data_IF_052116099122
#
_entry.id   IF_052116099122
#
_cell.length_a   1.000
_cell.length_b   1.000
_cell.length_c   1.000
_cell.angle_alpha   90.00
_cell.angle_beta   90.00
_cell.angle_gamma   90.00
#
_symmetry.space_group_name_H-M   'P 1'
#
loop_
_entity.id
_entity.type
_entity.pdbx_description
1 polymer ?
#
# COMPACT_ATOMS: atom_id res chain seq x y z
N UNK A 1 -2.12 19.05 2.22
CA UNK A 1 -0.82 18.87 3.71
C UNK A 1 0.06 20.08 4.39
N UNK A 2 -0.47 20.32 5.23
CA UNK A 2 0.06 21.27 6.14
C UNK A 2 1.58 20.32 6.70
N UNK A 3 2.75 20.78 6.29
CA UNK A 3 3.50 20.29 6.26
C UNK A 3 3.74 21.07 7.80
N UNK A 4 3.64 20.88 9.07
CA UNK A 4 3.79 21.17 10.31
C UNK A 4 5.60 21.03 10.05
N UNK A 5 6.40 22.04 9.80
CA UNK A 5 7.89 21.91 10.73
C UNK A 5 8.26 20.84 11.08
N UNK A 6 8.79 20.13 10.62
CA UNK A 6 9.37 19.41 11.10
C UNK A 6 10.81 20.02 11.36
N UNK A 7 11.23 19.77 12.69
CA UNK A 7 12.81 19.99 12.93
C UNK A 7 13.97 19.37 11.91
N UNK A 8 14.67 20.31 10.45
CA UNK A 8 15.12 19.85 9.75
C UNK A 8 16.55 19.25 10.24
N UNK A 9 16.45 18.90 11.13
CA UNK A 9 17.57 18.67 12.03
C UNK A 9 18.08 16.77 11.95
N UNK A 10 16.42 16.59 11.90
CA UNK A 10 16.06 14.92 11.58
C UNK A 10 15.66 14.47 10.14
N UNK A 11 16.36 15.47 9.44
CA UNK A 11 15.61 14.93 8.10
C UNK A 11 17.08 14.90 7.16
N UNK A 12 16.86 13.04 6.53
CA UNK A 12 18.11 12.73 5.89
C UNK A 12 17.55 12.50 4.28
N UNK A 13 18.53 13.08 3.72
CA UNK A 13 18.70 13.44 2.00
C UNK A 13 18.86 12.08 1.74
N UNK A 14 18.47 11.01 0.62
CA UNK A 14 19.01 10.26 -0.74
C UNK A 14 20.02 11.08 -1.42
N UNK A 15 20.79 10.48 -1.26
CA UNK A 15 22.30 10.74 -2.35
C UNK A 15 22.32 10.55 -3.91
N UNK A 16 22.49 11.22 -4.66
CA UNK A 16 22.54 10.70 -6.27
C UNK A 16 24.18 11.04 -6.11
N UNK A 17 24.61 9.90 -6.57
CA UNK A 17 26.04 9.61 -6.90
C UNK A 17 25.79 9.73 -8.83
N UNK A 18 27.12 10.35 -8.82
CA UNK A 18 26.99 10.63 -10.40
C UNK A 18 28.60 10.16 -10.96
N UNK A 19 29.10 9.28 -11.87
CA UNK A 19 30.27 8.69 -11.79
C UNK A 19 30.38 8.71 -13.77
N UNK A 20 31.26 8.88 -14.09
CA UNK A 20 31.62 8.78 -15.62
C UNK A 20 32.23 7.08 -15.68
N UNK A 21 32.05 6.75 -17.05
CA UNK A 21 32.86 5.71 -17.64
C UNK A 21 33.50 6.00 -19.18
N UNK A 22 33.95 5.01 -19.73
CA UNK A 22 34.09 5.31 -21.44
C UNK A 22 33.44 4.10 -22.01
N UNK A 23 32.78 2.76 -21.70
CA UNK A 23 32.35 2.29 -22.45
C UNK A 23 31.04 2.07 -22.02
N UNK A 24 30.28 2.17 -22.81
CA UNK A 24 28.82 1.78 -22.73
C UNK A 24 28.01 0.37 -22.85
N UNK A 25 28.60 -0.08 -23.55
CA UNK A 25 28.68 -1.79 -24.21
C UNK A 25 28.79 -2.58 -23.13
N UNK A 26 29.87 -2.73 -22.19
CA UNK A 26 31.05 -3.23 -21.55
C UNK A 26 29.89 -2.95 -20.21
N UNK A 27 29.34 -1.74 -19.77
CA UNK A 27 29.17 -1.31 -18.22
C UNK A 27 27.59 -2.11 -18.23
N UNK A 28 27.18 -1.78 -19.49
CA UNK A 28 25.43 -2.08 -19.95
C UNK A 28 25.53 -4.30 -20.04
N UNK A 29 26.27 -5.00 -20.36
CA UNK A 29 26.78 -6.06 -20.19
C UNK A 29 27.02 -6.74 -18.88
N UNK A 30 28.04 -6.15 -17.96
CA UNK A 30 27.94 -6.38 -16.40
C UNK A 30 27.02 -5.80 -15.25
N UNK A 31 26.37 -4.82 -16.04
CA UNK A 31 24.84 -4.61 -15.04
C UNK A 31 24.02 -5.94 -15.59
N UNK A 32 23.76 -6.33 -16.89
CA UNK A 32 22.98 -7.36 -16.86
C UNK A 32 23.33 -8.96 -16.51
N UNK A 33 24.95 -8.91 -16.50
CA UNK A 33 25.27 -10.36 -16.12
C UNK A 33 25.98 -10.39 -14.07
N UNK A 34 25.53 -9.13 -13.85
CA UNK A 34 25.48 -8.94 -12.28
C UNK A 34 24.35 -9.99 -11.80
N UNK A 35 24.44 -10.44 -10.69
CA UNK A 35 22.75 -11.62 -9.85
C UNK A 35 22.74 -10.40 -9.00
N UNK A 36 23.45 -9.37 -8.70
CA UNK A 36 22.69 -8.09 -7.88
C UNK A 36 22.32 -7.20 -8.19
N UNK A 37 21.96 -7.23 -9.54
CA UNK A 37 21.43 -5.82 -10.47
C UNK A 37 20.35 -6.49 -11.18
N UNK A 38 19.15 -5.99 -11.19
CA UNK A 38 17.86 -5.99 -11.68
C UNK A 38 17.17 -5.27 -12.68
N UNK A 39 17.28 -5.60 -13.53
CA UNK A 39 16.49 -4.42 -14.72
C UNK A 39 15.43 -4.00 -14.68
N UNK A 40 14.77 -2.97 -14.22
CA UNK A 40 13.76 -2.63 -13.85
C UNK A 40 12.84 -2.03 -15.23
N UNK A 41 11.65 -2.48 -14.96
CA UNK A 41 10.44 -2.52 -16.34
C UNK A 41 9.39 -1.10 -16.07
N UNK A 42 10.32 -0.08 -15.49
CA UNK A 42 10.05 1.80 -15.77
C UNK A 42 10.03 1.62 -16.94
N UNK A 43 8.91 2.81 -17.38
CA UNK A 43 8.80 3.39 -18.49
C UNK A 43 9.66 4.91 -18.91
N UNK A 44 10.58 5.23 -19.13
CA UNK A 44 11.63 5.55 -19.55
C UNK A 44 11.65 6.75 -19.71
N UNK A 45 10.32 7.15 -21.00
CA UNK A 45 9.61 8.59 -20.78
C UNK A 45 9.02 9.29 -19.83
N UNK A 46 8.86 8.53 -19.02
CA UNK A 46 8.80 9.28 -17.05
C UNK A 46 9.19 10.16 -16.40
N UNK A 47 10.55 8.98 -16.87
CA UNK A 47 12.00 9.73 -16.43
C UNK A 47 12.67 10.98 -17.00
N UNK A 48 12.02 11.08 -18.63
CA UNK A 48 12.80 12.35 -18.92
C UNK A 48 13.09 13.63 -18.86
N UNK A 49 13.63 14.49 -18.49
CA UNK A 49 13.70 15.73 -17.90
C UNK A 49 13.16 16.53 -19.46
N UNK A 50 12.72 17.75 -18.83
CA UNK A 50 12.33 18.73 -19.49
C UNK A 50 13.68 19.11 -20.76
N UNK A 51 14.85 18.96 -19.94
CA UNK A 51 16.22 19.26 -20.92
C UNK A 51 17.35 18.37 -21.29
N UNK A 52 16.63 16.75 -20.71
CA UNK A 52 17.45 15.89 -21.23
C UNK A 52 17.23 14.55 -21.91
N UNK A 53 17.73 14.23 -22.30
CA UNK A 53 17.41 13.17 -23.00
C UNK A 53 17.10 11.43 -21.84
N UNK A 54 16.04 11.15 -22.18
CA UNK A 54 16.00 9.82 -21.23
C UNK A 54 17.33 8.44 -20.86
N UNK A 55 17.38 8.27 -19.67
CA UNK A 55 18.25 7.46 -19.45
C UNK A 55 18.20 6.09 -20.54
N UNK A 56 19.10 5.34 -20.90
CA UNK A 56 19.16 4.00 -22.28
C UNK A 56 18.79 3.46 -21.12
N UNK A 57 18.93 2.80 -19.94
CA UNK A 57 18.24 1.61 -18.72
C UNK A 57 18.10 2.66 -17.41
N UNK A 58 17.40 1.69 -16.35
CA UNK A 58 17.29 1.71 -15.01
C UNK A 58 17.73 0.48 -14.91
N UNK A 59 18.06 0.29 -13.76
CA UNK A 59 18.54 -0.52 -13.10
C UNK A 59 18.17 -1.08 -11.54
N UNK A 60 17.90 -1.57 -10.45
CA UNK A 60 17.52 -2.11 -8.66
C UNK A 60 19.41 -2.80 -8.65
N UNK A 61 20.14 -1.82 -7.77
CA UNK A 61 21.06 -2.17 -7.53
C UNK A 61 20.35 -3.20 -5.81
N UNK A 62 20.75 -4.26 -5.46
CA UNK A 62 20.70 -5.01 -4.29
C UNK A 62 21.46 -5.08 -3.15
N UNK A 63 21.06 -5.26 -2.30
CA UNK A 63 22.14 -5.76 -0.85
C UNK A 63 22.36 -7.07 -1.33
N UNK A 64 22.19 -7.94 -1.90
CA UNK A 64 22.33 -9.59 -2.24
C UNK A 64 21.48 -10.31 -3.37
N UNK A 65 22.05 -10.97 -3.55
CA UNK A 65 21.54 -11.88 -4.70
C UNK A 65 20.10 -12.39 -4.46
N UNK A 66 19.04 -12.07 -5.60
CA UNK A 66 17.55 -12.48 -5.16
C UNK A 66 17.69 -14.15 -4.91
N UNK A 67 17.06 -14.77 -4.20
CA UNK A 67 16.87 -16.20 -4.21
C UNK A 67 16.27 -16.39 -5.38
N UNK A 68 16.00 -18.14 -6.00
CA UNK A 68 15.18 -17.81 -7.34
C UNK A 68 13.99 -18.66 -6.76
N UNK A 69 13.95 -18.93 -5.50
CA UNK A 69 12.67 -19.62 -4.77
C UNK A 69 12.65 -18.58 -3.59
N UNK A 70 11.31 -18.25 -3.42
CA UNK A 70 11.28 -17.43 -2.10
C UNK A 70 10.39 -18.65 -1.15
N UNK A 71 10.68 -18.63 0.01
CA UNK A 71 9.02 -19.50 0.90
C UNK A 71 8.00 -18.62 1.05
N UNK A 72 7.45 -19.91 1.18
CA UNK A 72 6.01 -19.60 1.36
C UNK A 72 5.34 -20.31 2.61
N UNK A 73 5.13 -19.67 3.67
CA UNK A 73 5.21 -17.97 3.55
C UNK A 73 6.52 -17.17 3.65
N UNK A 74 6.28 -16.09 3.18
CA UNK A 74 7.64 -15.51 2.95
C UNK A 74 8.19 -14.69 4.34
N UNK A 75 9.38 -14.90 3.82
CA UNK A 75 9.90 -14.47 5.25
C UNK A 75 11.02 -13.52 4.90
N UNK A 76 10.48 -12.38 6.24
CA UNK A 76 11.29 -10.80 5.21
C UNK A 76 13.24 -10.75 5.13
N UNK A 77 13.55 -11.41 6.35
CA UNK A 77 15.11 -12.05 6.07
C UNK A 77 15.72 -12.54 5.03
N UNK A 78 14.74 -12.92 4.14
CA UNK A 78 14.85 -13.27 2.89
C UNK A 78 15.26 -12.72 1.83
N UNK A 79 14.06 -11.54 1.80
CA UNK A 79 13.76 -10.65 0.91
C UNK A 79 15.13 -9.63 0.35
N UNK A 80 15.59 -9.24 -0.72
CA UNK A 80 16.90 -8.60 -0.87
C UNK A 80 16.12 -6.92 -0.89
N UNK A 81 17.19 -6.23 -0.18
CA UNK A 81 16.39 -4.47 -0.31
C UNK A 81 17.01 -3.88 -1.73
N UNK A 82 16.39 -2.89 -1.95
CA UNK A 82 17.17 -1.77 -2.64
C UNK A 82 17.99 -1.02 -2.14
N UNK A 83 19.15 -1.03 -2.74
CA UNK A 83 20.18 -0.08 -2.26
C UNK A 83 19.92 1.62 -2.88
N UNK A 84 19.96 1.28 -4.20
CA UNK A 84 19.59 2.36 -5.28
C UNK A 84 19.03 2.17 -6.62
N UNK A 85 18.68 3.38 -7.23
CA UNK A 85 18.47 2.99 -8.50
C UNK A 85 19.47 3.30 -9.65
N UNK A 86 19.75 3.23 -10.65
CA UNK A 86 20.77 2.98 -11.14
C UNK A 86 20.56 3.59 -12.70
N UNK A 87 20.66 4.84 -13.04
CA UNK A 87 20.37 5.18 -14.54
C UNK A 87 21.46 5.46 -15.17
N UNK A 88 21.46 4.95 -16.23
CA UNK A 88 22.48 4.59 -17.38
C UNK A 88 22.63 5.77 -18.44
N UNK A 89 23.20 6.70 -18.93
CA UNK A 89 23.09 7.53 -19.73
C UNK A 89 24.08 7.43 -20.55
N UNK A 90 23.86 7.33 -22.06
CA UNK A 90 24.87 7.34 -23.20
C UNK A 90 25.54 8.67 -23.19
N UNK A 91 26.64 8.77 -24.17
CA UNK A 91 27.50 9.42 -24.24
C UNK A 91 26.75 11.13 -24.88
N UNK A 92 26.80 12.51 -24.69
CA UNK A 92 26.20 13.36 -24.95
C UNK A 92 26.87 14.48 -25.72
N UNK A 93 26.47 15.36 -26.35
CA UNK A 93 27.41 16.20 -26.60
C UNK A 93 28.63 16.92 -26.10
N UNK A 94 27.85 17.51 -24.87
CA UNK A 94 28.51 18.23 -23.74
C UNK A 94 28.64 17.00 -22.48
N UNK A 95 28.16 16.03 -22.48
CA UNK A 95 28.73 15.60 -21.14
C UNK A 95 29.54 14.16 -21.78
N UNK A 96 30.00 13.51 -20.77
CA UNK A 96 30.43 11.78 -21.55
C UNK A 96 29.27 10.98 -20.65
N UNK A 97 29.85 9.59 -21.12
CA UNK A 97 28.50 8.67 -20.88
C UNK A 97 28.81 8.27 -19.09
N UNK A 98 27.65 8.35 -18.41
CA UNK A 98 27.13 8.53 -17.04
C UNK A 98 26.80 7.56 -16.21
N UNK A 99 26.91 7.16 -15.35
CA UNK A 99 26.03 6.21 -14.16
C UNK A 99 25.20 7.30 -13.27
N UNK A 100 24.16 8.29 -13.38
CA UNK A 100 23.12 8.60 -11.67
C UNK A 100 22.87 7.11 -11.73
N UNK A 101 22.77 7.50 -9.60
CA UNK A 101 22.57 6.25 -8.88
C UNK A 101 21.88 6.82 -7.66
N UNK A 102 20.51 6.69 -7.63
CA UNK A 102 20.12 7.09 -6.57
C UNK A 102 19.93 6.50 -5.20
N UNK A 103 20.84 6.89 -4.01
CA UNK A 103 20.62 5.51 -3.00
C UNK A 103 19.81 6.35 -1.70
N UNK A 104 18.91 5.42 -1.96
CA UNK A 104 17.80 5.24 -1.14
C UNK A 104 17.73 4.49 0.34
N UNK A 105 18.63 3.60 0.51
CA UNK A 105 19.26 2.69 1.66
C UNK A 105 20.33 3.35 2.32
N UNK A 106 19.60 3.41 3.65
CA UNK A 106 20.42 3.33 4.91
C UNK A 106 22.27 3.04 4.39
N UNK A 107 23.60 3.29 3.72
CA UNK A 107 24.40 2.75 3.39
C UNK A 107 25.76 3.36 3.62
N UNK A 108 26.88 2.79 3.94
CA UNK A 108 28.49 3.59 3.56
C UNK A 108 28.08 3.67 2.21
N UNK A 109 28.45 5.41 1.79
CA UNK A 109 29.02 5.20 0.33
C UNK A 109 30.11 5.38 0.06
N UNK A 110 31.09 4.71 0.59
CA UNK A 110 32.28 4.85 0.11
C UNK A 110 32.59 3.19 -0.31
N UNK A 111 31.95 2.30 0.43
CA UNK A 111 31.86 1.03 0.01
C UNK A 111 30.85 0.51 -0.82
N UNK A 112 29.81 1.26 -1.12
CA UNK A 112 28.61 0.75 -1.39
C UNK A 112 29.44 1.81 -3.30
N UNK A 113 30.53 2.60 -3.75
CA UNK A 113 30.66 2.86 -4.36
C UNK A 113 31.86 1.96 -5.07
N UNK A 114 32.62 1.26 -4.25
CA UNK A 114 33.27 0.13 -3.97
C UNK A 114 32.98 -0.85 -4.65
N UNK A 115 31.83 -1.23 -4.37
CA UNK A 115 30.94 -2.76 -5.15
C UNK A 115 30.53 -2.36 -6.06
N UNK A 116 29.96 -0.81 -6.68
CA UNK A 116 29.47 -0.43 -8.19
C UNK A 116 31.05 -0.51 -8.98
N UNK A 117 31.73 -0.16 -8.60
CA UNK A 117 33.12 0.06 -9.40
C UNK A 117 33.50 -1.86 -9.75
N UNK A 118 33.38 -2.57 -8.85
CA UNK A 118 33.30 -4.29 -8.75
C UNK A 118 32.96 -4.32 -9.75
N UNK A 119 31.59 -4.10 -9.98
CA UNK A 119 30.11 -4.73 -10.64
C UNK A 119 30.81 -3.79 -11.95
N UNK A 120 30.31 -2.39 -12.22
CA UNK A 120 30.75 -1.62 -13.25
C UNK A 120 31.92 -1.81 -14.13
N UNK A 121 32.91 -1.96 -13.59
CA UNK A 121 34.52 -1.39 -13.94
C UNK A 121 34.65 -0.60 -13.30
N UNK A 122 36.23 -0.10 -13.86
CA UNK A 122 36.70 1.63 -13.79
C UNK A 122 35.59 2.95 -13.80
N UNK A 123 35.26 3.22 -12.92
CA UNK A 123 34.87 4.93 -12.88
C UNK A 123 35.04 6.26 -12.70
N UNK A 124 35.06 6.63 -13.25
CA UNK A 124 36.06 8.34 -12.79
C UNK A 124 35.05 9.29 -12.61
N UNK A 125 35.77 10.82 -12.30
CA UNK A 125 34.88 11.61 -12.03
C UNK A 125 33.67 11.63 -10.66
N UNK A 126 33.82 10.66 -10.00
CA UNK A 126 32.81 10.23 -8.73
C UNK A 126 32.24 11.55 -8.24
N UNK A 127 31.31 12.01 -8.45
CA UNK A 127 30.59 13.49 -7.39
C UNK A 127 29.51 12.72 -6.20
N UNK A 128 28.97 13.24 -5.48
CA UNK A 128 28.17 12.85 -4.34
C UNK A 128 27.00 14.13 -4.06
N UNK A 129 25.78 13.84 -4.10
CA UNK A 129 25.17 15.13 -4.18
C UNK A 129 23.92 15.04 -3.39
N UNK A 130 23.74 15.47 -2.48
CA UNK A 130 22.21 15.39 -1.51
C UNK A 130 20.88 15.82 -2.92
N UNK A 131 20.01 15.11 -3.29
CA UNK A 131 18.45 15.10 -3.47
C UNK A 131 17.86 15.71 -2.62
N UNK A 132 17.93 17.44 -2.21
CA UNK A 132 17.37 18.30 -1.52
C UNK A 132 16.02 18.21 -1.61
N UNK A 133 15.11 17.70 -2.95
CA UNK A 133 13.72 18.14 -3.00
C UNK A 133 13.02 16.89 -2.27
N UNK A 134 14.15 15.41 -2.11
CA UNK A 134 12.62 14.51 -1.50
C UNK A 134 13.67 14.32 -0.05
N UNK A 135 13.03 15.20 1.01
CA UNK A 135 13.73 14.91 2.36
C UNK A 135 13.29 13.87 3.20
N UNK A 136 13.79 12.51 3.95
CA UNK A 136 13.22 11.87 4.29
C UNK A 136 13.29 12.18 5.75
N UNK A 137 13.15 11.02 6.68
CA UNK A 137 13.45 11.52 8.13
C UNK A 137 13.97 9.73 8.23
N UNK A 138 14.84 9.12 9.08
CA UNK A 138 15.95 8.25 9.57
C UNK A 138 14.46 6.87 9.74
N UNK A 139 14.00 7.63 10.35
CA UNK A 139 12.75 6.52 10.64
C UNK A 139 11.55 5.95 9.81
N UNK A 140 11.33 7.17 8.56
CA UNK A 140 10.93 6.87 7.74
C UNK A 140 11.34 5.84 6.83
N UNK A 141 12.97 6.06 6.42
CA UNK A 141 13.83 5.09 5.57
C UNK A 141 13.77 4.10 5.77
N UNK A 142 13.78 3.76 7.08
CA UNK A 142 14.22 2.19 7.98
C UNK A 142 12.45 1.56 8.03
N UNK A 143 11.35 2.05 8.33
CA UNK A 143 10.20 1.40 8.10
C UNK A 143 10.04 0.85 6.74
N UNK A 144 10.01 1.79 5.62
CA UNK A 144 9.11 1.19 4.31
C UNK A 144 10.79 1.34 3.31
N UNK A 145 11.62 0.27 3.34
CA UNK A 145 12.56 -0.42 2.64
C UNK A 145 11.92 -1.25 1.57
N UNK A 146 12.74 -0.72 0.44
CA UNK A 146 12.33 -1.47 -0.88
C UNK A 146 12.73 -2.69 -0.75
N UNK A 147 11.96 -3.73 -0.79
CA UNK A 147 12.09 -5.01 -0.44
C UNK A 147 12.07 -5.40 -2.45
N UNK A 148 13.16 -6.23 -2.86
CA UNK A 148 13.27 -6.87 -4.09
C UNK A 148 12.26 -8.57 -4.07
N UNK A 149 11.03 -8.05 -4.84
CA UNK A 149 10.23 -9.86 -4.52
C UNK A 149 10.02 -10.45 -5.62
N UNK A 150 10.64 -9.56 -6.74
CA UNK A 150 10.31 -9.96 -7.85
C UNK A 150 9.13 -10.30 -8.61
N UNK A 151 7.84 -10.09 -8.40
CA UNK A 151 6.51 -10.47 -8.75
C UNK A 151 5.27 -9.69 -7.65
N UNK A 152 4.68 -10.03 -7.69
CA UNK A 152 3.58 -9.11 -7.29
C UNK A 152 3.51 -9.92 -5.95
N UNK A 153 3.13 -9.18 -4.78
CA UNK A 153 3.21 -9.60 -3.52
C UNK A 153 1.77 -9.97 -3.00
N UNK A 154 1.03 -10.93 -2.53
CA UNK A 154 -0.41 -10.79 -1.50
C UNK A 154 -0.25 -9.49 -0.53
N UNK A 155 -1.69 -9.08 -0.79
CA UNK A 155 -1.94 -8.33 0.54
C UNK A 155 -1.33 -8.75 1.99
N UNK A 156 -1.82 -9.60 1.91
CA UNK A 156 -1.44 -10.53 3.42
C UNK A 156 -0.24 -11.00 3.73
N UNK A 157 0.53 -11.07 2.84
CA UNK A 157 2.22 -11.04 2.56
C UNK A 157 3.04 -9.70 3.06
N UNK A 158 2.20 -9.08 2.29
CA UNK A 158 2.80 -7.36 2.71
C UNK A 158 2.59 -6.77 3.54
N UNK A 159 1.59 -7.33 4.51
CA UNK A 159 0.98 -6.60 5.71
C UNK A 159 1.77 -7.28 6.63
N UNK A 160 2.15 -8.77 6.48
CA UNK A 160 3.20 -9.30 7.58
C UNK A 160 4.43 -8.85 7.26
N UNK A 161 4.66 -8.66 6.20
CA UNK A 161 6.25 -8.18 6.30
C UNK A 161 6.20 -6.63 7.16
N UNK A 162 5.70 -5.64 6.56
CA UNK A 162 5.82 -4.72 7.22
C UNK A 162 5.64 -4.85 8.82
N UNK A 163 4.62 -4.97 9.36
CA UNK A 163 4.30 -5.63 10.70
C UNK A 163 5.94 -6.50 11.31
N UNK A 164 6.16 -7.12 10.72
CA UNK A 164 7.69 -7.48 11.25
C UNK A 164 8.69 -6.61 11.33
N UNK A 165 8.61 -5.67 10.23
CA UNK A 165 9.80 -4.82 10.04
C UNK A 165 9.21 -3.32 11.14
N UNK A 166 8.40 -3.12 11.29
CA UNK A 166 7.60 -1.96 12.33
C UNK A 166 8.30 -2.61 13.30
N UNK A 167 7.89 -3.51 13.57
CA UNK A 167 8.29 -4.25 15.27
C UNK A 167 9.65 -3.82 15.45
N UNK A 168 10.52 -4.59 14.10
CA UNK A 168 11.80 -4.38 14.61
C UNK A 168 12.79 -3.01 14.89
N UNK A 169 11.91 -1.93 13.75
CA UNK A 169 12.27 -0.51 13.30
C UNK A 169 11.79 0.15 14.94
N UNK A 170 10.79 -0.01 15.25
CA UNK A 170 10.22 0.60 16.26
C UNK A 170 10.67 -0.26 18.10
N UNK A 171 10.28 -1.24 17.92
CA UNK A 171 11.06 -1.82 19.35
C UNK A 171 12.73 -2.01 19.67
N UNK A 172 13.57 -1.82 18.58
CA UNK A 172 15.18 -2.66 18.70
C UNK A 172 15.70 -1.13 18.05
N UNK A 173 15.41 -0.52 16.82
CA UNK A 173 16.28 -0.11 16.46
C UNK A 173 16.09 1.80 16.66
N UNK A 174 14.79 2.56 16.21
CA UNK A 174 14.47 3.85 16.91
C UNK A 174 15.26 3.93 18.31
N UNK A 175 14.41 2.82 18.85
CA UNK A 175 14.90 3.41 20.94
C UNK A 175 16.17 3.57 21.19
N UNK A 176 17.22 3.25 20.12
CA UNK A 176 18.54 3.25 20.54
C UNK A 176 18.86 4.28 19.77
N UNK A 177 18.45 4.92 18.48
CA UNK A 177 18.58 6.39 17.45
C UNK A 177 18.66 7.25 18.31
N UNK A 178 19.77 8.35 18.37
CA UNK A 178 19.95 9.70 18.77
C UNK A 178 19.06 10.19 17.56
N UNK A 179 18.59 11.01 18.11
CA UNK A 179 17.52 12.17 17.88
C UNK A 179 17.61 13.90 18.17
N UNK A 180 17.83 14.57 17.28
CA UNK A 180 18.30 15.61 17.45
C UNK A 180 17.21 16.58 18.06
N UNK A 181 15.45 15.96 17.73
CA UNK A 181 14.90 16.46 18.92
C UNK A 181 14.86 16.49 20.23
N UNK A 182 15.61 15.10 20.81
CA UNK A 182 15.90 15.02 21.76
C UNK A 182 17.40 15.46 22.36
N UNK A 183 18.17 16.68 21.68
CA UNK A 183 19.46 16.83 22.19
C UNK A 183 20.10 15.72 21.61
N UNK A 184 20.13 15.06 20.81
CA UNK A 184 21.22 14.48 20.33
C UNK A 184 21.23 12.45 21.00
N UNK A 185 20.04 12.84 22.00
CA UNK A 185 19.47 11.36 22.90
C UNK A 185 18.75 10.51 22.45
N UNK A 186 19.04 9.35 22.72
CA UNK A 186 18.15 8.15 22.24
C UNK A 186 16.49 7.90 22.67
N UNK A 187 16.24 7.71 22.20
CA UNK A 187 14.23 7.41 22.82
C UNK A 187 14.71 6.96 24.17
N UNK A 188 14.97 5.69 24.58
CA UNK A 188 15.75 5.19 25.65
C UNK A 188 16.26 6.33 27.00
N UNK A 189 17.94 6.92 26.48
CA UNK A 189 17.93 7.94 27.38
C UNK A 189 16.81 8.86 27.83
N UNK A 190 16.54 10.11 26.81
CA UNK A 190 15.10 10.80 26.91
C UNK A 190 14.36 9.99 27.61
N UNK A 191 14.08 9.54 27.65
CA UNK A 191 12.55 8.79 28.51
C UNK A 191 12.82 8.80 30.07
N UNK A 192 14.05 8.33 30.45
CA UNK A 192 14.66 8.64 31.80
C UNK A 192 14.83 10.28 32.57
N UNK A 193 15.13 11.14 31.03
CA UNK A 193 14.85 12.61 31.63
C UNK A 193 13.61 13.21 31.62
N UNK A 194 13.79 13.63 33.21
CA UNK A 194 12.18 14.10 33.49
C UNK A 194 12.17 15.23 32.29
N UNK A 195 12.68 15.58 31.81
CA UNK A 195 13.16 17.18 31.11
C UNK A 195 13.01 16.77 29.61
N UNK A 196 12.82 15.69 28.81
CA UNK A 196 12.84 15.20 27.79
C UNK A 196 11.22 14.00 27.31
N UNK A 197 11.18 13.40 28.62
CA UNK A 197 10.26 12.37 28.58
C UNK A 197 8.75 12.66 28.05
N UNK A 198 8.75 14.28 28.08
CA UNK A 198 7.48 14.39 27.74
C UNK A 198 7.17 14.28 25.77
N UNK A 199 8.93 15.61 25.62
CA UNK A 199 8.95 14.97 23.95
C UNK A 199 8.66 13.64 23.55
N UNK A 200 9.49 12.45 24.20
CA UNK A 200 9.63 11.13 23.81
C UNK A 200 8.26 10.75 23.66
N UNK A 201 7.26 10.89 24.70
CA UNK A 201 5.61 10.85 24.61
C UNK A 201 4.84 11.47 23.43
N UNK A 202 5.73 12.55 23.14
CA UNK A 202 5.23 13.41 21.85
C UNK A 202 5.08 12.67 20.67
N UNK A 203 6.64 12.72 20.68
CA UNK A 203 7.15 11.58 19.04
C UNK A 203 6.14 10.06 18.85
N UNK A 204 6.30 9.39 19.86
CA UNK A 204 5.42 8.36 19.84
C UNK A 204 3.78 8.70 19.61
N UNK A 205 3.04 9.91 20.57
CA UNK A 205 1.55 9.87 19.60
C UNK A 205 1.74 10.98 18.46
N UNK A 206 2.46 11.51 17.97
CA UNK A 206 2.89 11.64 16.75
C UNK A 206 3.43 10.59 15.52
N UNK A 207 3.88 9.54 16.14
CA UNK A 207 3.70 8.35 15.00
C UNK A 207 2.89 7.84 15.24
N UNK A 208 1.96 7.39 15.92
CA UNK A 208 0.72 6.93 16.71
C UNK A 208 -0.17 7.73 15.41
N UNK A 209 -0.37 8.94 15.58
CA UNK A 209 -1.21 9.63 14.49
C UNK A 209 -0.91 9.74 13.08
N UNK A 210 -0.07 9.72 12.74
CA UNK A 210 1.19 9.97 11.41
C UNK A 210 1.24 8.65 10.35
N UNK A 211 1.31 7.63 10.95
CA UNK A 211 1.74 6.31 10.80
C UNK A 211 0.64 4.92 11.26
N UNK A 212 -0.06 5.60 12.11
CA UNK A 212 -0.90 4.48 11.78
C UNK A 212 -2.04 3.33 11.47
N UNK A 213 -2.10 4.22 10.01
CA UNK A 213 -2.35 3.61 9.23
C UNK A 213 -1.42 2.37 7.98
N UNK A 214 -0.49 3.27 8.52
CA UNK A 214 0.56 2.60 7.62
C UNK A 214 1.02 1.23 8.32
N UNK A 215 1.25 1.46 9.35
CA UNK A 215 1.66 0.37 10.18
C UNK A 215 0.79 -0.25 10.91
N UNK A 216 -0.53 -0.53 10.23
CA UNK A 216 -1.60 -1.47 10.10
C UNK A 216 -1.91 -2.48 11.77
N UNK A 217 -2.20 -1.20 12.53
CA UNK A 217 -2.67 -1.74 13.98
C UNK A 217 -1.76 -1.76 14.95
N UNK A 218 -0.28 -2.04 14.91
CA UNK A 218 0.84 -1.66 16.05
C UNK A 218 0.46 -0.88 17.20
N UNK A 219 0.97 -1.69 17.97
CA UNK A 219 0.38 -1.83 19.82
C UNK A 219 1.59 -0.54 20.02
N UNK A 220 1.25 0.83 19.71
CA UNK A 220 2.24 1.39 20.52
C UNK A 220 2.43 1.69 22.07
N UNK A 221 1.39 0.73 22.86
CA UNK A 221 1.98 0.70 23.96
C UNK A 221 3.02 -0.21 24.23
N UNK A 222 3.72 -1.15 23.59
CA UNK A 222 4.23 -1.60 23.58
C UNK A 222 5.61 -0.78 23.85
N UNK A 223 6.16 0.22 22.70
CA UNK A 223 6.92 1.04 22.85
C UNK A 223 6.83 2.16 24.21
N UNK A 224 5.58 2.16 24.80
CA UNK A 224 5.52 2.80 25.94
C UNK A 224 6.26 1.65 26.83
N UNK A 225 5.87 0.58 26.57
CA UNK A 225 6.27 -0.50 27.94
C UNK A 225 8.01 -0.53 28.05
N UNK A 226 8.76 -0.79 26.64
CA UNK A 226 9.69 -0.79 26.72
C UNK A 226 10.65 0.45 27.58
N UNK A 227 9.98 1.94 26.85
CA UNK A 227 10.47 3.21 27.40
C UNK A 227 10.02 3.49 29.10
N UNK A 228 9.63 1.93 29.95
CA UNK A 228 8.77 2.66 31.11
C UNK A 228 7.78 4.18 31.32
N UNK A 229 6.99 4.21 30.43
CA UNK A 229 6.49 5.72 30.03
C UNK A 229 4.88 4.65 30.29
N UNK A 230 3.74 5.57 30.74
CA UNK A 230 2.41 5.31 30.96
C UNK A 230 1.69 4.56 29.92
N UNK A 231 1.12 3.67 29.77
CA UNK A 231 -0.02 3.28 28.58
C UNK A 231 -1.06 4.46 28.59
N UNK A 232 -1.77 4.10 27.30
CA UNK A 232 -2.67 4.76 27.08
C UNK A 232 -3.86 3.82 26.85
N UNK A 233 -4.55 3.47 27.69
CA UNK A 233 -5.94 2.35 28.07
C UNK A 233 -6.91 3.15 27.48
N UNK A 234 -7.82 2.40 27.36
CA UNK A 234 -9.48 2.85 26.79
C UNK A 234 -10.12 4.26 27.69
N UNK A 235 -10.70 4.71 26.96
CA UNK A 235 -11.58 6.34 27.48
C UNK A 235 -12.93 5.92 27.60
N UNK A 236 -13.25 6.45 28.84
CA UNK A 236 -14.06 6.41 29.47
C UNK A 236 -15.44 7.49 28.96
N UNK A 237 -16.26 6.89 28.16
CA UNK A 237 -17.22 7.38 27.23
C UNK A 237 -17.78 8.32 28.44
N UNK A 238 -18.44 7.60 29.47
CA UNK A 238 -18.91 8.41 30.45
C UNK A 238 -18.48 9.76 30.84
N UNK A 239 -16.80 9.79 31.01
CA UNK A 239 -15.85 11.18 31.66
C UNK A 239 -15.78 11.88 30.65
N UNK A 240 -16.23 11.75 29.24
CA UNK A 240 -15.77 12.86 28.63
C UNK A 240 -16.76 13.09 27.37
N UNK A 241 -16.97 14.30 26.65
CA UNK A 241 -17.49 14.84 25.67
C UNK A 241 -17.15 14.54 24.60
N UNK A 242 -17.41 13.13 23.53
CA UNK A 242 -17.28 12.49 22.69
C UNK A 242 -17.37 13.43 21.19
N UNK A 243 -18.16 14.68 20.87
CA UNK A 243 -17.72 15.69 20.42
C UNK A 243 -16.88 16.57 20.01
N UNK A 244 -16.35 16.72 21.53
CA UNK A 244 -14.34 17.26 21.62
C UNK A 244 -13.52 16.85 22.02
N UNK A 245 -13.34 15.54 21.75
CA UNK A 245 -12.40 14.53 21.80
C UNK A 245 -11.65 14.79 20.67
N UNK A 246 -10.28 15.32 20.70
CA UNK A 246 -9.53 14.88 19.49
C UNK A 246 -9.42 13.92 18.80
N UNK A 247 -9.27 13.16 17.37
CA UNK A 247 -9.42 12.59 16.24
C UNK A 247 -8.57 11.79 16.51
N UNK A 248 -7.70 11.63 16.77
CA UNK A 248 -6.24 10.75 17.25
C UNK A 248 -6.74 10.14 18.75
N UNK A 249 -7.60 10.52 19.33
CA UNK A 249 -8.03 9.57 20.72
C UNK A 249 -9.38 8.95 20.64
N UNK A 250 -10.04 9.42 19.12
CA UNK A 250 -11.35 8.18 18.78
C UNK A 250 -11.43 6.88 19.01
N UNK A 251 -9.67 6.36 18.79
CA UNK A 251 -9.77 4.80 18.74
C UNK A 251 -9.99 4.22 20.28
N UNK A 252 -9.89 5.19 21.15
CA UNK A 252 -9.33 5.08 22.31
C UNK A 252 -10.86 4.63 23.13
N UNK A 253 -11.97 4.94 22.36
CA UNK A 253 -13.27 4.60 23.15
C UNK A 253 -13.67 3.43 22.58
N UNK A 254 -14.28 2.84 23.53
CA UNK A 254 -14.65 1.17 23.50
C UNK A 254 -15.95 1.63 22.74
N UNK A 255 -16.48 0.41 21.62
CA UNK A 255 -17.78 1.22 21.02
C UNK A 255 -18.59 0.47 21.41
N UNK A 256 -18.74 -0.53 21.98
CA UNK A 256 -20.06 -1.05 22.40
C UNK A 256 -20.53 -0.58 24.13
N UNK A 257 -19.53 0.45 24.89
CA UNK A 257 -19.96 1.62 26.08
C UNK A 257 -20.68 2.34 25.70
N UNK A 258 -20.31 3.14 24.56
CA UNK A 258 -20.98 3.83 23.51
C UNK A 258 -22.39 3.93 24.32
N UNK A 259 -23.21 5.07 24.14
CA UNK A 259 -24.49 5.15 23.55
C UNK A 259 -25.26 5.35 22.11
N UNK A 260 -26.34 4.95 21.50
CA UNK A 260 -26.48 6.12 20.32
C UNK A 260 -25.92 6.77 20.07
N UNK A 261 -26.49 8.30 20.56
CA UNK A 261 -25.77 9.17 20.47
C UNK A 261 -24.59 9.23 19.99
N UNK A 262 -23.75 8.78 21.48
CA UNK A 262 -22.55 8.98 21.03
C UNK A 262 -21.53 8.10 20.40
N UNK A 263 -22.19 7.27 20.08
CA UNK A 263 -21.57 6.26 18.43
C UNK A 263 -22.05 6.74 17.62
N UNK A 264 -22.78 7.24 17.20
CA UNK A 264 -23.31 8.09 16.05
C UNK A 264 -22.28 9.19 15.79
N UNK A 265 -22.18 10.45 16.97
CA UNK A 265 -21.07 11.35 16.53
C UNK A 265 -19.65 10.60 16.58
N UNK A 266 -19.37 9.72 17.19
CA UNK A 266 -17.99 8.83 16.62
C UNK A 266 -17.68 8.78 15.40
N UNK A 267 -18.67 7.74 14.65
CA UNK A 267 -18.34 7.01 13.42
C UNK A 267 -18.69 8.37 12.48
N UNK A 268 -19.56 9.50 12.40
CA UNK A 268 -19.33 10.35 11.40
C UNK A 268 -17.99 11.17 11.37
N UNK A 269 -17.58 11.56 12.74
CA UNK A 269 -16.36 12.24 13.44
C UNK A 269 -15.35 11.67 12.44
N UNK A 270 -15.29 10.43 12.79
CA UNK A 270 -13.94 9.30 11.95
C UNK A 270 -14.16 9.12 10.80
N UNK A 271 -15.51 9.27 10.17
CA UNK A 271 -15.87 8.95 8.97
C UNK A 271 -15.25 10.04 8.00
N UNK A 272 -15.09 11.69 8.76
CA UNK A 272 -15.03 12.91 7.98
C UNK A 272 -12.89 13.13 8.14
N UNK A 273 -12.42 12.18 8.58
CA UNK A 273 -10.72 12.24 8.51
C UNK A 273 -10.75 10.49 8.14
N UNK A 274 -11.42 10.21 7.61
CA UNK A 274 -10.98 8.67 7.39
C UNK A 274 -10.14 7.85 8.31
N UNK A 275 -10.25 8.26 9.67
CA UNK A 275 -9.76 7.70 10.80
C UNK A 275 -10.02 5.97 10.69
N UNK A 276 -9.59 5.07 9.66
CA UNK A 276 -10.30 3.92 9.43
C UNK A 276 -10.01 3.21 11.14
N UNK A 277 -9.05 2.83 10.91
CA UNK A 277 -9.11 1.85 12.58
C UNK A 277 -10.20 1.99 13.44
N UNK A 278 -10.50 3.15 14.16
CA UNK A 278 -11.65 3.96 14.66
C UNK A 278 -13.14 3.77 13.92
N UNK A 279 -13.01 4.03 12.99
CA UNK A 279 -14.36 3.82 11.67
C UNK A 279 -14.95 2.52 11.49
N UNK A 280 -13.84 1.92 11.21
CA UNK A 280 -13.80 0.45 11.73
C UNK A 280 -14.80 -0.49 12.84
N UNK A 281 -14.13 0.41 14.16
CA UNK A 281 -14.44 -0.26 15.17
C UNK A 281 -16.29 0.30 15.53
N UNK A 282 -16.53 1.58 15.34
CA UNK A 282 -18.03 2.22 15.06
C UNK A 282 -18.55 1.33 14.39
N UNK A 283 -18.41 1.34 13.11
CA UNK A 283 -19.11 0.62 12.17
C UNK A 283 -19.32 -0.36 12.85
N UNK A 284 -18.81 -1.38 13.04
CA UNK A 284 -19.09 -2.92 13.27
C UNK A 284 -19.98 -2.91 14.67
N UNK A 285 -19.76 -1.74 15.74
CA UNK A 285 -20.95 -1.89 16.61
C UNK A 285 -21.84 -1.39 16.00
N UNK A 286 -21.91 -0.16 15.27
CA UNK A 286 -23.44 0.66 15.08
C UNK A 286 -24.38 -0.57 13.61
N UNK A 287 -23.50 -1.44 13.23
CA UNK A 287 -24.39 -2.33 12.37
C UNK A 287 -25.02 -3.65 13.46
N UNK A 288 -24.45 -3.69 14.76
CA UNK A 288 -25.15 -4.06 14.98
C UNK A 288 -25.81 -4.30 16.27
N UNK A 289 -26.18 -3.14 16.51
CA UNK A 289 -27.07 -2.46 17.10
C UNK A 289 -28.81 -2.21 16.27
N UNK A 290 -29.71 -3.17 17.17
CA UNK A 290 -31.17 -3.02 16.30
C UNK A 290 -31.64 -1.37 16.55
N UNK A 291 -31.37 -0.75 17.55
CA UNK A 291 -32.10 0.41 18.00
C UNK A 291 -31.75 1.25 16.78
N UNK A 292 -30.30 1.50 15.83
CA UNK A 292 -29.75 2.37 14.87
C UNK A 292 -30.70 1.68 13.70
N UNK A 293 -31.43 0.54 13.46
CA UNK A 293 -32.10 0.52 12.11
C UNK A 293 -32.79 1.48 11.23
N UNK A 294 -33.18 2.37 12.43
CA UNK A 294 -33.95 3.40 11.74
C UNK A 294 -33.58 4.77 11.70
N UNK A 295 -32.45 4.89 12.11
CA UNK A 295 -31.57 5.87 12.40
C UNK A 295 -30.35 6.05 11.51
N UNK A 296 -29.84 4.93 10.34
CA UNK A 296 -28.86 4.60 10.04
C UNK A 296 -28.89 3.68 8.75
N UNK A 297 -28.31 4.27 7.40
CA UNK A 297 -28.20 3.15 6.28
C UNK A 297 -27.16 2.02 6.74
N UNK A 298 -27.61 1.03 7.65
CA UNK A 298 -26.69 -0.46 7.60
C UNK A 298 -26.09 -0.78 6.15
N UNK A 299 -26.98 -0.47 5.19
CA UNK A 299 -26.46 -1.03 3.73
C UNK A 299 -25.14 -0.44 3.65
N UNK A 300 -25.02 1.18 3.21
CA UNK A 300 -23.64 1.80 3.42
C UNK A 300 -23.03 1.49 4.73
N UNK A 301 -23.35 1.13 5.65
CA UNK A 301 -21.63 0.32 6.67
C UNK A 301 -21.63 -0.44 6.70
N UNK A 302 -21.86 -1.56 5.78
CA UNK A 302 -21.75 -2.81 5.48
C UNK A 302 -20.81 -2.66 4.10
N UNK A 303 -20.78 -1.76 3.52
CA UNK A 303 -20.32 -1.21 2.26
C UNK A 303 -18.81 -0.74 2.76
N UNK A 304 -18.83 -0.06 3.29
CA UNK A 304 -17.68 0.92 4.38
C UNK A 304 -17.27 -0.61 4.70
N UNK A 305 -17.39 -1.20 5.38
CA UNK A 305 -16.58 -2.31 6.71
C UNK A 305 -16.12 -3.48 5.47
N UNK A 306 -16.39 -3.17 4.21
CA UNK A 306 -16.03 -4.22 2.98
C UNK A 306 -14.65 -3.25 2.48
N UNK A 307 -15.17 -1.84 2.20
CA UNK A 307 -13.86 -1.39 1.55
C UNK A 307 -12.95 -1.30 2.19
N UNK A 308 -13.27 -1.02 3.50
CA UNK A 308 -11.89 -0.46 4.80
C UNK A 308 -11.53 -1.59 5.42
N UNK A 309 -11.64 -2.62 5.14
CA UNK A 309 -11.26 -4.22 5.47
C UNK A 309 -10.18 -4.15 4.75
N UNK A 310 -8.72 -4.81 6.32
CA UNK A 310 -7.80 -4.57 6.46
C UNK A 310 -7.36 -5.96 5.70
N UNK A 311 -8.10 -6.89 5.04
CA UNK A 311 -7.66 -8.13 4.32
C UNK A 311 -8.88 -8.33 3.36
N UNK A 312 -8.82 -8.93 2.54
CA UNK A 312 -9.76 -9.76 1.70
C UNK A 312 -10.85 -10.86 2.36
N UNK A 313 -10.19 -11.74 3.21
CA UNK A 313 -11.08 -12.47 4.05
C UNK A 313 -11.76 -11.66 4.73
N UNK A 314 -11.72 -10.36 5.64
CA UNK A 314 -12.28 -9.86 6.07
C UNK A 314 -13.32 -8.75 5.62
N UNK A 315 -12.67 -8.60 4.66
CA UNK A 315 -13.89 -8.01 3.47
C UNK A 315 -14.93 -8.74 2.93
N UNK A 316 -14.42 -10.84 3.02
CA UNK A 316 -15.83 -11.28 2.65
C UNK A 316 -16.39 -11.63 3.62
N UNK A 317 -15.90 -11.54 5.26
CA UNK A 317 -16.79 -11.58 6.20
C UNK A 317 -17.65 -10.61 6.61
N UNK A 318 -17.58 -9.24 6.21
CA UNK A 318 -18.85 -8.26 6.04
C UNK A 318 -19.82 -8.09 4.74
N UNK A 319 -19.06 -8.54 3.54
CA UNK A 319 -19.95 -9.49 2.58
C UNK A 319 -21.04 -10.39 2.61
N UNK A 320 -20.45 -11.03 3.53
CA UNK A 320 -21.37 -11.88 3.66
C UNK A 320 -22.26 -11.89 5.02
N UNK A 321 -21.93 -10.71 5.62
CA UNK A 321 -23.04 -10.05 6.89
C UNK A 321 -24.17 -8.95 5.73
N UNK A 322 -23.46 -8.46 5.43
CA UNK A 322 -24.05 -7.28 4.34
C UNK A 322 -25.42 -8.25 3.51
N UNK A 323 -24.84 -9.24 2.67
CA UNK A 323 -25.86 -9.82 2.18
C UNK A 323 -27.16 -10.62 2.87
N UNK A 324 -26.81 -11.36 4.26
CA UNK A 324 -27.50 -11.86 5.11
C UNK A 324 -28.32 -10.69 5.17
N UNK A 325 -27.80 -9.11 5.78
CA UNK A 325 -28.99 -7.96 5.99
C UNK A 325 -29.64 -7.83 5.03
N UNK A 326 -29.04 -8.26 3.90
CA UNK A 326 -29.85 -7.44 2.65
C UNK A 326 -31.37 -8.38 2.24
N UNK A 327 -30.94 -9.55 2.24
CA UNK A 327 -31.91 -10.99 2.19
C UNK A 327 -32.83 -10.92 2.68
N UNK A 328 -32.35 -10.72 3.97
CA UNK A 328 -33.18 -10.03 5.23
C UNK A 328 -34.52 -9.50 5.22
N UNK A 329 -34.04 -8.19 4.49
CA UNK A 329 -35.05 -7.40 4.27
C UNK A 329 -36.06 -7.55 2.64
N UNK A 330 -35.18 -8.63 1.89
CA UNK A 330 -35.64 -8.28 1.00
C UNK A 330 -35.37 -7.32 -0.23
N UNK A 331 -34.09 -6.57 0.27
CA UNK A 331 -33.62 -5.95 -0.60
C UNK A 331 -32.29 -6.59 -1.38
N UNK A 332 -31.89 -5.81 -2.95
CA UNK A 332 -31.32 -6.04 -3.56
C UNK A 332 -29.71 -6.71 -2.92
N UNK A 333 -29.34 -8.12 -3.66
CA UNK A 333 -27.77 -8.30 -3.28
C UNK A 333 -26.81 -7.86 -4.45
N UNK A 334 -27.04 -7.26 -5.22
CA UNK A 334 -26.29 -7.02 -6.47
C UNK A 334 -25.40 -5.81 -6.34
N UNK A 335 -25.22 -5.20 -5.63
CA UNK A 335 -24.46 -4.13 -4.98
C UNK A 335 -22.89 -5.32 -4.19
N UNK A 336 -23.73 -5.93 -3.10
CA UNK A 336 -22.79 -6.99 -2.83
C UNK A 336 -22.32 -7.71 -3.53
N UNK A 337 -22.85 -8.47 -4.67
CA UNK A 337 -22.02 -8.50 -5.60
C UNK A 337 -21.46 -8.44 -6.11
N UNK A 338 -21.28 -7.10 -6.56
CA UNK A 338 -20.20 -6.65 -7.32
C UNK A 338 -18.83 -6.46 -6.94
N UNK A 339 -19.25 -6.08 -5.31
CA UNK A 339 -18.33 -5.75 -4.13
C UNK A 339 -17.30 -7.04 -4.37
N UNK A 340 -18.02 -8.44 -4.24
CA UNK A 340 -17.69 -10.09 -4.40
C UNK A 340 -16.94 -9.86 -5.25
N UNK A 341 -17.12 -9.50 -6.74
CA UNK A 341 -16.72 -9.89 -7.80
C UNK A 341 -15.23 -8.85 -7.40
N UNK A 342 -14.85 -7.92 -7.24
CA UNK A 342 -14.25 -7.14 -7.01
C UNK A 342 -13.09 -7.58 -5.98
N UNK A 343 -13.24 -7.77 -5.24
CA UNK A 343 -12.33 -9.08 -4.42
C UNK A 343 -12.21 -10.48 -4.86
N UNK A 344 -12.95 -11.00 -5.48
CA UNK A 344 -12.20 -12.35 -6.56
C UNK A 344 -11.61 -12.07 -7.64
N UNK A 345 -11.43 -10.81 -8.10
CA UNK A 345 -10.27 -9.84 -9.44
C UNK A 345 -9.14 -9.52 -8.64
N UNK A 346 -8.90 -9.55 -7.04
CA UNK A 346 -7.83 -8.92 -6.69
C UNK A 346 -7.25 -10.35 -5.86
N UNK A 347 -8.68 -10.58 -5.87
CA UNK A 347 -7.63 -12.90 -5.53
C UNK A 347 -6.94 -13.59 -6.35
N UNK A 348 -7.32 -12.77 -7.89
CA UNK A 348 -7.30 -13.78 -8.81
C UNK A 348 -7.78 -15.17 -9.06
N UNK A 349 -9.41 -15.18 -9.01
CA UNK A 349 -10.09 -16.08 -8.39
C UNK A 349 -10.98 -16.19 -9.82
N UNK A 350 -10.52 -16.80 -11.10
CA UNK A 350 -11.01 -16.80 -12.04
C UNK A 350 -12.53 -17.30 -11.77
N UNK A 351 -12.68 -18.47 -11.53
CA UNK A 351 -14.07 -19.35 -10.90
C UNK A 351 -14.72 -18.81 -10.02
N UNK A 352 -14.66 -18.12 -9.12
CA UNK A 352 -15.59 -17.48 -8.78
C UNK A 352 -15.79 -16.14 -9.11
N UNK A 353 -15.11 -15.25 -9.56
CA UNK A 353 -15.27 -14.17 -10.72
C UNK A 353 -16.39 -15.00 -11.56
N UNK A 354 -16.34 -15.52 -12.59
CA UNK A 354 -17.18 -16.25 -13.17
C UNK A 354 -18.75 -16.63 -12.38
N UNK A 355 -18.85 -17.20 -11.09
CA UNK A 355 -19.87 -18.07 -10.65
C UNK A 355 -20.31 -16.18 -10.01
N UNK A 356 -20.22 -15.23 -9.27
CA UNK A 356 -20.54 -14.24 -9.22
C UNK A 356 -20.82 -13.46 -10.59
N UNK A 357 -20.42 -13.21 -11.42
CA UNK A 357 -21.00 -12.38 -12.65
C UNK A 357 -22.30 -13.35 -13.65
N UNK A 358 -22.21 -14.67 -13.37
CA UNK A 358 -23.49 -15.55 -13.68
C UNK A 358 -24.36 -15.07 -13.25
N UNK A 359 -24.42 -15.01 -11.32
CA UNK A 359 -25.29 -14.71 -10.88
C UNK A 359 -25.80 -13.20 -10.68
N UNK A 360 -24.93 -12.59 -11.43
CA UNK A 360 -25.73 -10.91 -11.39
C UNK A 360 -26.30 -10.96 -12.89
N UNK A 361 -25.61 -11.26 -13.81
CA UNK A 361 -26.76 -11.72 -15.13
C UNK A 361 -28.05 -12.44 -14.90
N UNK A 362 -27.92 -13.42 -14.12
CA UNK A 362 -29.24 -14.52 -14.51
C UNK A 362 -30.42 -13.27 -13.58
N UNK A 363 -29.98 -12.90 -12.26
CA UNK A 363 -30.92 -12.08 -11.38
C UNK A 363 -31.03 -10.96 -11.32
N UNK A 364 -29.71 -10.08 -11.69
CA UNK A 364 -29.75 -8.55 -11.26
C UNK A 364 -29.53 -7.88 -12.30
N UNK A 365 -29.69 -8.18 -13.86
CA UNK A 365 -28.87 -7.62 -14.84
C UNK A 365 -29.95 -6.52 -14.98
N UNK A 366 -31.71 -6.80 -14.66
CA UNK A 366 -32.25 -5.53 -15.48
C UNK A 366 -31.78 -4.44 -14.00
N UNK A 367 -31.28 -4.22 -13.27
CA UNK A 367 -31.33 -3.46 -11.85
C UNK A 367 -30.57 -2.31 -11.83
N UNK A 368 -30.97 -1.10 -11.61
CA UNK A 368 -30.34 -0.12 -12.25
C UNK A 368 -28.60 0.01 -11.59
N UNK A 369 -27.96 0.31 -12.83
CA UNK A 369 -26.74 0.49 -12.84
C UNK A 369 -25.56 -0.88 -13.08
N UNK A 370 -26.36 -2.23 -12.91
CA UNK A 370 -25.42 -3.38 -12.90
C UNK A 370 -24.88 -3.63 -13.76
N UNK A 371 -25.62 -3.68 -14.96
CA UNK A 371 -24.95 -4.15 -16.55
C UNK A 371 -24.28 -2.59 -16.79
N UNK A 372 -24.21 -1.40 -16.84
CA UNK A 372 -22.94 -0.36 -16.97
C UNK A 372 -22.03 -1.12 -15.62
N UNK A 373 -21.77 -1.12 -14.58
CA UNK A 373 -21.29 -1.93 -13.68
C UNK A 373 -20.12 -2.97 -14.74
N UNK A 374 -20.98 -3.87 -14.62
CA UNK A 374 -20.47 -5.48 -15.47
C UNK A 374 -19.94 -4.77 -17.08
N UNK A 375 -20.53 -3.74 -17.39
CA UNK A 375 -20.03 -3.15 -19.00
C UNK A 375 -18.27 -2.29 -18.74
N UNK A 376 -18.01 -1.66 -17.80
CA UNK A 376 -16.83 -0.92 -17.07
C UNK A 376 -15.96 -1.78 -16.59
N UNK A 377 -16.51 -3.16 -15.65
CA UNK A 377 -15.64 -4.37 -15.67
C UNK A 377 -14.97 -5.20 -17.10
N UNK A 378 -15.56 -5.48 -18.24
CA UNK A 378 -15.24 -5.93 -19.20
C UNK A 378 -14.37 -4.79 -20.10
N UNK A 379 -14.96 -3.52 -20.10
CA UNK A 379 -13.50 -2.45 -20.85
C UNK A 379 -12.12 -2.69 -20.28
N UNK A 380 -12.58 -2.83 -18.38
CA UNK A 380 -11.41 -2.81 -17.71
C UNK A 380 -10.44 -3.49 -17.67
N UNK A 381 -11.06 -4.85 -18.16
CA UNK A 381 -10.01 -5.79 -18.39
C UNK A 381 -9.67 -6.32 -19.87
N UNK A 382 -10.08 -5.94 -20.41
CA UNK A 382 -9.74 -5.37 -22.01
C UNK A 382 -10.78 -6.54 -23.27
N UNK A 383 -11.46 -6.62 -22.24
CA UNK A 383 -12.68 -7.59 -22.92
C UNK A 383 -13.30 -6.86 -23.39
N UNK A 384 -13.62 -5.93 -23.41
CA UNK A 384 -14.57 -4.84 -24.44
C UNK A 384 -13.82 -4.05 -25.15
N UNK A 385 -13.52 -3.31 -26.47
CA UNK A 385 -12.73 -2.03 -26.85
C UNK A 385 -13.62 -0.90 -26.57
N UNK A 386 -13.04 0.26 -26.77
CA UNK A 386 -13.97 1.70 -26.72
C UNK A 386 -15.03 1.45 -27.99
N UNK A 387 -15.39 1.13 -28.66
CA UNK A 387 -16.05 0.85 -29.58
C UNK A 387 -17.15 -0.46 -28.99
N UNK A 388 -17.29 -0.64 -28.10
CA UNK A 388 -17.93 -2.25 -27.21
C UNK A 388 -18.29 -3.01 -28.12
N UNK A 389 -17.08 -3.30 -29.13
CA UNK A 389 -16.97 -4.88 -29.02
C UNK A 389 -15.71 -5.64 -28.79
N UNK A 390 -15.81 -6.95 -28.57
CA UNK A 390 -15.08 -8.21 -27.97
C UNK A 390 -13.95 -7.95 -28.31
N UNK A 391 -12.77 -7.98 -27.42
CA UNK A 391 -11.37 -7.72 -28.15
C UNK A 391 -11.14 -9.32 -29.42
N UNK A 392 -10.14 -8.61 -30.36
CA UNK A 392 -10.26 -9.83 -30.90
C UNK A 392 -9.45 -11.04 -30.53
N UNK A 393 -9.05 -11.24 -29.72
CA UNK A 393 -8.27 -12.55 -29.05
C UNK A 393 -9.50 -13.39 -28.08
N UNK A 394 -10.43 -12.66 -27.62
CA UNK A 394 -11.56 -13.07 -26.81
C UNK A 394 -12.57 -13.43 -28.20
N UNK A 395 -12.91 -12.78 -29.22
CA UNK A 395 -13.39 -13.31 -30.63
C UNK A 395 -13.41 -14.52 -31.28
N UNK A 396 -11.83 -14.47 -31.29
CA UNK A 396 -11.61 -16.09 -32.25
C UNK A 396 -11.61 -17.15 -31.21
N UNK A 397 -11.31 -17.01 -29.79
CA UNK A 397 -11.80 -18.19 -28.93
C UNK A 397 -13.54 -18.66 -28.77
N UNK A 398 -13.81 -17.75 -28.98
CA UNK A 398 -15.46 -18.10 -28.76
C UNK A 398 -15.68 -18.49 -30.08
N UNK A 399 -14.84 -18.36 -31.84
CA UNK A 399 -15.49 -18.88 -33.26
C UNK A 399 -14.51 -19.93 -32.99
N UNK A 400 -13.73 -20.63 -32.83
CA UNK A 400 -13.29 -22.09 -32.29
C UNK A 400 -14.59 -22.77 -31.53
N UNK A 401 -14.49 -22.25 -30.62
CA UNK A 401 -15.69 -23.31 -29.01
C UNK A 401 -17.28 -23.33 -29.76
N UNK A 402 -17.34 -22.39 -30.52
CA UNK A 402 -18.79 -22.45 -31.44
C UNK A 402 -18.87 -23.28 -32.85
N UNK A 403 -17.36 -23.85 -33.12
CA UNK A 403 -17.15 -24.52 -34.08
C UNK A 403 -17.53 -26.35 -33.50
N UNK A 404 -17.36 -26.10 -32.73
CA UNK A 404 -17.54 -27.76 -31.83
C UNK A 404 -18.97 -28.29 -31.00
N UNK A 405 -19.88 -27.44 -31.38
CA UNK A 405 -20.64 -27.72 -30.09
C UNK A 405 -21.89 -27.67 -31.13
N UNK A 406 -22.36 -27.38 -32.34
CA UNK A 406 -23.65 -27.71 -33.07
C UNK A 406 -24.75 -28.86 -32.38
N UNK A 407 -25.42 -28.62 -31.28
CA UNK A 407 -26.31 -30.10 -30.72
C UNK A 407 -26.93 -29.16 -29.70
N UNK A 408 -27.70 -27.90 -29.28
CA UNK A 408 -28.77 -27.63 -28.75
C UNK A 408 -28.46 -26.57 -27.11
N UNK A 409 -28.39 -25.80 -26.97
CA UNK A 409 -28.87 -24.95 -26.23
C UNK A 409 -28.39 -23.57 -26.27
N UNK A 410 -29.85 -23.21 -26.52
CA UNK A 410 -30.12 -21.56 -26.69
C UNK A 410 -29.77 -20.62 -25.76
N UNK A 411 -28.49 -20.33 -25.65
CA UNK A 411 -27.90 -19.55 -24.51
C UNK A 411 -27.79 -17.77 -25.18
N UNK A 412 -28.85 -17.22 -25.29
CA UNK A 412 -28.20 -16.16 -26.18
C UNK A 412 -27.46 -15.04 -25.54
N UNK A 413 -26.08 -14.75 -25.58
CA UNK A 413 -25.33 -13.56 -25.49
C UNK A 413 -26.00 -12.22 -26.05
N UNK A 414 -26.25 -11.40 -24.92
CA UNK A 414 -27.00 -10.09 -25.04
C UNK A 414 -25.94 -8.95 -25.57
N UNK A 415 -26.19 -8.62 -27.05
CA UNK A 415 -25.53 -7.32 -27.13
C UNK A 415 -26.10 -6.39 -27.17
N UNK A 416 -25.83 -4.92 -26.61
CA UNK A 416 -26.91 -3.67 -26.13
C UNK A 416 -27.51 -3.18 -27.44
N UNK A 417 -27.26 -3.33 -28.63
CA UNK A 417 -28.55 -3.40 -30.02
C UNK A 417 -29.49 -4.25 -30.52
N UNK A 418 -29.66 -5.19 -29.35
CA UNK A 418 -30.40 -6.16 -30.00
C UNK A 418 -32.11 -5.72 -29.66
N UNK A 419 -32.57 -6.31 -30.96
CA UNK A 419 -34.79 -5.50 -30.50
C UNK A 419 -35.42 -6.37 -30.08
N UNK A 420 -35.75 -5.15 -28.96
CA UNK A 420 -37.43 -5.58 -28.02
C UNK A 420 -37.80 -6.95 -28.18
#
# INVERSE_FOLDING_TARGET
QVTLHQPTSDLVFPTRITCSFDNLDAVMERLLSSPRVIKSNVDLSQIAEEDQPPPKAVFYLLNREPKEELAKPLVRGDLPIVLGDVLVYGRQTDRPARLEVDVTAEVDLDQFISELTEIVGELSDVTREPIEDEPTTWLSRNLYPRWYVGGPLEQSESKQLLQEQCREVLLDKWLRQPCSTLNGKSPNEAAADFNLRLRVEAMILRLETEEASAMQGFDFNEVRRKLDLPTRGPIDPASVDVRRLPFVRLERLPADKLDDEQLLVALRRTQLVMAVPALMNFAREAVGRPSLDARINKFELFRLLVETAPDSDSAMHFLAQGKAFASARNESLAPFLLMEMQIHIARRDPESVQRVMSQLQSKHLNEPGVAEALYQFLYMIGAVGPDGQLAPELANDQAEATGAAAVGSSGGLWTPDGPA
#
